data_IF_860455314925
#
_entry.id   IF_860455314925
#
_cell.length_a   1.000
_cell.length_b   1.000
_cell.length_c   1.000
_cell.angle_alpha   90.00
_cell.angle_beta   90.00
_cell.angle_gamma   90.00
#
_symmetry.space_group_name_H-M   'P 1'
#
loop_
_entity.id
_entity.type
_entity.pdbx_description
1 polymer ?
#
# COMPACT_ATOMS: atom_id res chain seq x y z
N UNK A 1 -12.15 -28.27 0.77
CA UNK A 1 -10.68 -28.16 1.46
C UNK A 1 -10.67 -27.28 1.70
N UNK A 2 -10.84 -26.68 3.45
CA UNK A 2 -10.21 -25.55 3.50
C UNK A 2 -9.14 -25.17 3.80
N UNK A 3 -8.29 -23.94 2.28
CA UNK A 3 -7.22 -24.15 2.39
C UNK A 3 -6.87 -22.81 3.09
N UNK A 4 -5.59 -23.22 4.08
CA UNK A 4 -5.33 -22.62 5.41
C UNK A 4 -3.74 -21.58 4.34
N UNK A 5 -3.81 -20.72 4.89
CA UNK A 5 -2.65 -19.33 4.95
C UNK A 5 -1.59 -20.26 4.93
N UNK A 6 -1.37 -21.07 5.78
CA UNK A 6 -0.06 -21.38 6.96
C UNK A 6 0.60 -22.75 5.60
N UNK A 7 -0.43 -23.03 4.74
CA UNK A 7 0.28 -24.15 3.58
C UNK A 7 1.14 -23.45 2.61
N UNK A 8 0.98 -21.66 3.16
CA UNK A 8 2.26 -20.66 2.05
C UNK A 8 2.75 -20.06 3.10
N UNK A 9 3.07 -20.81 4.22
CA UNK A 9 3.46 -20.24 5.51
C UNK A 9 3.43 -18.32 5.46
N UNK A 10 2.11 -18.21 5.93
CA UNK A 10 1.39 -17.00 6.56
C UNK A 10 0.64 -17.63 7.58
N UNK A 11 1.26 -16.39 8.49
CA UNK A 11 0.22 -16.55 9.38
C UNK A 11 -0.97 -15.65 9.76
N UNK A 12 -2.05 -15.92 10.30
CA UNK A 12 -2.77 -14.82 10.16
C UNK A 12 -2.94 -15.15 12.08
N UNK A 13 -3.01 -13.66 12.36
CA UNK A 13 -2.87 -13.12 14.11
C UNK A 13 -4.29 -13.69 14.50
N UNK A 14 -5.16 -13.89 13.63
CA UNK A 14 -6.47 -14.00 14.00
C UNK A 14 -6.86 -15.89 14.25
N UNK A 15 -6.12 -16.03 13.62
CA UNK A 15 -6.35 -17.78 13.73
C UNK A 15 -5.87 -18.20 15.19
N UNK A 16 -6.96 -18.80 16.11
CA UNK A 16 -6.69 -18.86 16.80
C UNK A 16 -6.15 -20.43 16.94
N UNK A 17 -6.74 -21.22 15.63
CA UNK A 17 -6.14 -22.64 15.37
C UNK A 17 -4.80 -22.55 15.55
N UNK A 18 -4.19 -21.39 14.99
CA UNK A 18 -2.66 -21.36 14.11
C UNK A 18 -2.17 -20.87 15.45
N UNK A 19 -2.96 -20.10 16.70
CA UNK A 19 -2.08 -19.45 17.73
C UNK A 19 -2.34 -20.79 18.50
N UNK A 20 -2.48 -22.01 18.52
CA UNK A 20 -2.63 -22.94 19.26
C UNK A 20 -1.11 -23.97 19.46
N UNK A 21 -0.63 -23.26 17.77
CA UNK A 21 0.54 -24.22 17.17
C UNK A 21 1.99 -23.72 18.03
N UNK A 22 2.15 -22.33 18.88
CA UNK A 22 2.91 -21.68 19.24
C UNK A 22 2.67 -21.60 20.98
N UNK A 23 4.14 -21.40 20.85
CA UNK A 23 4.19 -20.82 22.09
C UNK A 23 3.77 -19.24 23.13
N UNK A 24 3.24 -18.60 23.95
CA UNK A 24 2.74 -17.55 23.85
C UNK A 24 4.15 -16.17 23.66
N UNK A 25 4.96 -16.93 24.10
CA UNK A 25 6.42 -15.84 23.75
C UNK A 25 6.89 -15.80 21.93
N UNK A 26 6.39 -17.22 21.47
CA UNK A 26 6.97 -17.24 19.37
C UNK A 26 5.08 -16.40 19.21
N UNK A 27 4.44 -16.74 19.44
CA UNK A 27 3.20 -15.69 19.33
C UNK A 27 3.42 -14.10 19.53
N UNK A 28 3.72 -13.77 20.70
CA UNK A 28 4.03 -12.49 21.17
C UNK A 28 5.13 -11.75 20.00
N UNK A 29 6.42 -12.21 19.71
CA UNK A 29 6.88 -12.29 18.84
C UNK A 29 6.16 -12.49 17.36
N UNK A 30 5.89 -13.30 16.52
CA UNK A 30 5.45 -13.17 15.85
C UNK A 30 3.99 -12.22 15.09
N UNK A 31 3.41 -11.53 15.85
CA UNK A 31 1.89 -11.02 16.06
C UNK A 31 3.01 -9.58 16.54
N UNK A 32 3.53 -9.52 16.81
CA UNK A 32 4.54 -8.00 16.79
C UNK A 32 4.71 -6.89 15.53
N UNK A 33 3.61 -5.96 15.41
CA UNK A 33 3.58 -5.19 14.45
C UNK A 33 4.73 -4.44 14.18
N UNK A 34 5.14 -4.21 12.98
CA UNK A 34 6.25 -3.94 12.70
C UNK A 34 5.62 -2.02 12.60
N UNK A 35 6.71 -1.18 13.31
CA UNK A 35 6.12 -0.31 13.21
C UNK A 35 5.91 0.65 12.12
N UNK A 36 4.79 0.95 11.61
CA UNK A 36 4.79 1.87 10.31
C UNK A 36 5.21 3.10 10.34
N UNK A 37 6.11 3.66 8.87
CA UNK A 37 6.76 4.67 9.22
C UNK A 37 5.24 5.95 9.21
N UNK A 38 6.19 7.26 9.91
CA UNK A 38 5.47 8.26 10.54
C UNK A 38 5.58 8.78 9.24
N UNK A 39 3.85 9.66 8.71
CA UNK A 39 3.85 10.76 7.57
C UNK A 39 4.62 11.75 7.87
N UNK A 40 4.91 12.71 7.32
CA UNK A 40 5.86 13.88 7.31
C UNK A 40 4.89 14.99 7.88
N UNK A 41 4.98 15.91 8.59
CA UNK A 41 4.31 16.80 9.83
C UNK A 41 3.46 17.82 8.67
N UNK A 42 4.48 18.11 7.63
CA UNK A 42 4.12 19.27 6.80
C UNK A 42 2.76 18.55 5.59
N UNK A 43 3.51 17.38 5.31
CA UNK A 43 2.25 16.50 4.32
C UNK A 43 0.86 16.96 5.32
N UNK A 44 1.03 15.93 6.80
CA UNK A 44 -0.24 16.09 7.12
C UNK A 44 -0.83 17.74 7.07
N UNK A 45 0.04 18.62 7.87
CA UNK A 45 -0.32 20.17 7.74
C UNK A 45 -0.85 20.53 6.20
N UNK A 46 -0.60 19.70 5.56
CA UNK A 46 -1.10 19.88 3.86
C UNK A 46 -2.01 19.64 3.76
N UNK A 47 -2.44 18.23 3.93
CA UNK A 47 -4.05 17.87 4.04
C UNK A 47 -4.87 18.37 4.94
N UNK A 48 -4.77 18.94 5.75
CA UNK A 48 -5.71 19.68 6.81
C UNK A 48 -6.42 20.58 6.06
N UNK A 49 -5.27 21.51 4.93
CA UNK A 49 -6.12 22.99 4.51
C UNK A 49 -7.24 22.66 3.62
N UNK A 50 -7.13 21.28 3.30
CA UNK A 50 -8.61 21.17 2.32
C UNK A 50 -10.06 20.30 3.38
N UNK A 51 -9.55 20.17 4.33
CA UNK A 51 -10.55 19.74 5.68
C UNK A 51 -12.04 21.40 5.50
N UNK A 52 -12.66 20.80 4.75
CA UNK A 52 -14.10 21.68 4.37
C UNK A 52 -15.02 21.40 5.32
N UNK A 53 -16.20 22.31 5.35
CA UNK A 53 -17.33 21.71 5.93
C UNK A 53 -18.16 21.85 4.95
N UNK A 54 -17.94 22.61 3.51
CA UNK A 54 -18.86 22.04 2.47
C UNK A 54 -18.37 22.24 1.20
N UNK A 55 -18.53 21.70 -0.10
CA UNK A 55 -18.30 21.26 -1.08
C UNK A 55 -17.79 22.68 -2.22
N UNK A 56 -18.48 23.67 -1.79
CA UNK A 56 -17.86 25.02 -2.19
C UNK A 56 -17.06 25.60 -1.77
N UNK A 57 -16.48 25.39 -0.27
CA UNK A 57 -15.40 25.99 0.40
C UNK A 57 -14.22 24.63 0.17
N UNK A 58 -14.64 23.66 -0.24
CA UNK A 58 -13.12 22.71 -0.79
C UNK A 58 -13.05 23.16 -2.19
N UNK A 59 -14.19 23.73 -3.26
CA UNK A 59 -14.17 23.90 -4.29
C UNK A 59 -13.25 25.58 -4.79
N UNK A 60 -13.37 26.30 -3.74
CA UNK A 60 -12.71 27.55 -3.88
C UNK A 60 -10.99 27.11 -3.37
N UNK A 61 -10.85 26.11 -2.09
CA UNK A 61 -9.24 25.88 -1.66
C UNK A 61 -8.69 25.55 -2.77
N UNK A 62 -9.45 24.27 -3.73
CA UNK A 62 -8.45 23.24 -5.05
C UNK A 62 -8.55 23.70 -5.98
N UNK A 63 -8.74 25.31 -6.01
CA UNK A 63 -8.58 26.25 -7.08
C UNK A 63 -7.54 27.47 -6.84
N UNK A 64 -7.52 27.51 -5.64
CA UNK A 64 -6.30 28.51 -5.52
C UNK A 64 -4.63 27.76 -5.53
N UNK A 65 -4.03 28.71 -6.36
CA UNK A 65 -2.60 28.25 -6.73
C UNK A 65 -1.79 27.40 -4.78
N UNK A 66 -1.60 26.09 -5.26
CA UNK A 66 -0.55 25.83 -3.65
C UNK A 66 0.88 26.55 -4.26
N UNK A 67 1.05 27.02 -5.28
CA UNK A 67 2.54 27.48 -5.02
C UNK A 67 2.33 29.08 -4.48
N UNK A 68 3.24 29.54 -4.00
CA UNK A 68 3.13 31.23 -3.24
C UNK A 68 3.00 31.89 -4.73
N UNK A 69 3.34 33.72 -4.57
CA UNK A 69 3.10 34.08 -5.59
C UNK A 69 4.58 33.92 -5.98
N UNK A 70 4.72 34.38 -7.28
CA UNK A 70 6.38 34.11 -7.98
C UNK A 70 7.21 33.02 -7.46
N UNK A 71 6.44 31.97 -7.70
CA UNK A 71 7.18 30.83 -6.77
C UNK A 71 7.33 29.54 -7.77
N UNK A 72 8.36 29.42 -8.64
CA UNK A 72 8.79 28.34 -9.43
C UNK A 72 8.74 26.87 -8.76
N UNK A 73 7.60 26.16 -9.52
CA UNK A 73 8.01 25.00 -9.68
C UNK A 73 9.06 23.87 -9.63
N UNK A 74 9.38 23.59 -8.44
CA UNK A 74 10.83 22.55 -8.07
C UNK A 74 9.99 20.71 -7.82
N UNK A 75 10.15 19.59 -8.69
CA UNK A 75 9.30 18.55 -8.23
C UNK A 75 9.67 17.89 -6.95
N UNK A 76 11.13 18.79 -6.74
CA UNK A 76 11.38 17.99 -5.08
C UNK A 76 10.95 18.25 -4.00
N UNK A 77 10.52 19.73 -4.21
CA UNK A 77 9.48 19.94 -2.69
C UNK A 77 8.14 20.30 -3.08
N UNK A 78 7.60 20.28 -4.48
CA UNK A 78 6.17 20.53 -4.82
C UNK A 78 5.56 19.40 -4.42
N UNK A 79 6.28 18.49 -5.73
CA UNK A 79 5.47 16.94 -5.74
C UNK A 79 4.44 16.46 -4.97
N UNK A 80 4.60 16.54 -3.77
CA UNK A 80 3.53 16.17 -3.12
C UNK A 80 2.24 17.30 -2.35
N UNK A 81 2.18 18.30 -2.83
CA UNK A 81 1.20 19.66 -2.57
C UNK A 81 0.72 19.35 -4.17
N UNK A 82 1.19 19.53 -5.07
CA UNK A 82 0.81 19.20 -6.76
C UNK A 82 -0.09 17.86 -6.57
N UNK A 83 0.44 16.50 -6.09
CA UNK A 83 -0.50 15.71 -5.79
C UNK A 83 -1.58 15.70 -5.32
N UNK A 84 -1.62 16.18 -3.92
CA UNK A 84 -2.80 16.89 -3.04
C UNK A 84 -3.49 17.22 -3.66
N UNK A 85 -3.42 18.75 -4.58
CA UNK A 85 -4.64 19.19 -5.28
C UNK A 85 -4.75 18.38 -6.35
N UNK A 86 -4.18 18.12 -6.99
CA UNK A 86 -5.11 16.71 -8.26
C UNK A 86 -5.90 15.96 -7.68
N UNK A 87 -5.88 15.46 -6.51
CA UNK A 87 -6.70 14.18 -5.91
C UNK A 87 -7.73 14.92 -5.70
N UNK A 88 -7.57 16.29 -5.21
CA UNK A 88 -9.16 16.45 -4.01
C UNK A 88 -9.52 17.65 -5.14
N UNK A 89 -9.15 17.92 -6.44
CA UNK A 89 -9.62 18.71 -7.55
C UNK A 89 -10.42 17.69 -7.96
N UNK A 90 -9.98 16.47 -8.32
CA UNK A 90 -10.88 15.68 -9.34
C UNK A 90 -12.07 14.79 -8.83
N UNK A 91 -11.78 14.58 -6.86
CA UNK A 91 -12.70 14.23 -6.23
C UNK A 91 -13.66 15.32 -6.28
N UNK A 92 -13.39 16.72 -6.20
CA UNK A 92 -14.80 17.83 -5.99
C UNK A 92 -14.70 17.95 -7.36
N UNK A 93 -14.84 17.52 -8.74
CA UNK A 93 -15.04 17.63 -10.01
C UNK A 93 -16.38 16.73 -9.59
N UNK A 94 -15.63 15.14 -9.16
CA UNK A 94 -16.57 13.90 -9.40
C UNK A 94 -17.93 13.92 -8.43
N UNK A 95 -17.96 14.92 -6.90
CA UNK A 95 -19.13 15.10 -6.70
C UNK A 95 -19.96 16.16 -6.89
N UNK A 96 -19.93 17.66 -7.46
CA UNK A 96 -20.18 18.43 -8.41
C UNK A 96 -21.19 18.14 -9.58
N UNK A 97 -20.13 16.99 -10.32
CA UNK A 97 -20.99 16.47 -11.18
C UNK A 97 -22.58 15.95 -11.65
N UNK A 98 -23.44 16.54 -12.19
CA UNK A 98 -24.56 16.59 -12.47
C UNK A 98 -25.24 15.39 -12.65
N UNK A 99 -24.30 14.61 -12.87
CA UNK A 99 -24.64 12.82 -13.00
C UNK A 99 -25.00 12.01 -12.07
N UNK A 100 -23.27 12.45 -11.19
CA UNK A 100 -23.52 11.97 -9.69
C UNK A 100 -22.95 10.44 -10.49
N UNK A 101 -21.64 10.42 -10.72
CA UNK A 101 -20.82 9.30 -11.38
C UNK A 101 -20.20 8.23 -10.61
N UNK A 102 -20.46 8.71 -8.80
CA UNK A 102 -20.22 7.78 -7.88
C UNK A 102 -21.31 7.30 -7.07
N UNK A 103 -22.52 8.09 -7.80
CA UNK A 103 -23.75 7.17 -7.17
C UNK A 103 -24.11 6.31 -8.34
N UNK A 104 -23.38 5.65 -9.24
CA UNK A 104 -24.20 5.07 -10.34
C UNK A 104 -23.57 3.79 -9.95
N UNK A 105 -23.94 2.73 -10.98
CA UNK A 105 -23.75 1.34 -11.12
C UNK A 105 -21.90 1.60 -11.87
N UNK A 106 -21.18 1.82 -11.64
CA UNK A 106 -20.01 1.57 -12.61
C UNK A 106 -19.14 0.13 -12.52
N UNK A 107 -18.83 -0.11 -13.49
CA UNK A 107 -17.30 -0.70 -13.54
C UNK A 107 -16.29 -0.96 -12.47
N UNK A 108 -15.69 -1.47 -12.14
CA UNK A 108 -14.51 -1.85 -11.33
C UNK A 108 -13.23 -0.85 -12.16
N UNK A 109 -13.02 -0.93 -13.25
CA UNK A 109 -12.22 -0.35 -14.04
C UNK A 109 -12.61 1.56 -13.91
N UNK A 110 -13.83 1.56 -14.06
CA UNK A 110 -14.11 3.00 -13.67
C UNK A 110 -13.58 3.63 -12.35
N UNK A 111 -13.86 3.39 -11.39
CA UNK A 111 -12.88 3.84 -10.78
C UNK A 111 -11.28 3.68 -10.32
N UNK A 112 -10.62 2.79 -11.23
CA UNK A 112 -9.14 2.57 -11.19
C UNK A 112 -9.25 3.89 -12.58
N UNK A 113 -9.37 4.16 -13.07
CA UNK A 113 -9.19 5.07 -14.44
C UNK A 113 -9.71 6.58 -13.17
N UNK A 114 -10.99 6.58 -12.87
CA UNK A 114 -11.63 8.04 -12.18
C UNK A 114 -11.00 8.33 -11.07
N UNK A 115 -10.16 7.63 -10.08
CA UNK A 115 -10.28 7.81 -8.97
C UNK A 115 -8.58 7.49 -8.48
N UNK A 116 -8.18 6.07 -8.42
CA UNK A 116 -6.74 5.22 -8.01
C UNK A 116 -6.12 5.89 -8.92
N UNK A 117 -6.29 6.64 -10.35
CA UNK A 117 -5.17 6.67 -11.33
C UNK A 117 -4.35 7.91 -10.60
N UNK A 118 -5.39 9.08 -10.18
CA UNK A 118 -4.96 10.65 -9.57
C UNK A 118 -5.05 10.24 -8.21
N UNK A 119 -5.07 9.41 -7.58
CA UNK A 119 -4.71 9.04 -6.36
C UNK A 119 -3.51 8.59 -6.37
N UNK A 120 -3.24 7.43 -6.38
CA UNK A 120 -2.39 6.56 -6.42
C UNK A 120 -1.30 6.61 -7.50
N UNK A 121 -1.47 6.84 -8.60
CA UNK A 121 -0.59 6.42 -9.86
C UNK A 121 0.82 7.74 -9.37
N UNK A 122 -0.43 8.96 -10.12
CA UNK A 122 0.65 10.13 -9.67
C UNK A 122 1.93 9.94 -8.73
N UNK A 123 1.61 9.91 -6.84
CA UNK A 123 2.17 10.00 -5.78
C UNK A 123 3.75 8.75 -6.30
N UNK A 124 2.80 7.82 -6.87
CA UNK A 124 4.15 6.64 -6.89
C UNK A 124 4.74 6.35 -8.06
N UNK A 125 4.69 7.54 -8.55
CA UNK A 125 5.93 7.99 -10.06
C UNK A 125 6.60 8.93 -9.39
N UNK A 126 6.49 9.09 -8.07
CA UNK A 126 7.31 10.27 -7.68
C UNK A 126 8.91 10.00 -8.09
N UNK A 127 9.63 11.43 -8.70
CA UNK A 127 11.01 11.09 -9.14
C UNK A 127 12.43 10.37 -8.53
N UNK A 128 12.18 10.39 -7.24
CA UNK A 128 13.02 9.69 -6.39
C UNK A 128 12.95 8.50 -6.14
N UNK A 129 11.95 7.82 -6.39
CA UNK A 129 12.10 6.15 -6.51
C UNK A 129 12.39 5.71 -7.91
N UNK A 130 11.95 6.39 -9.18
CA UNK A 130 11.83 5.61 -10.36
C UNK A 130 11.13 4.39 -10.36
N UNK A 131 10.32 4.64 -9.55
CA UNK A 131 8.72 3.69 -10.04
C UNK A 131 7.47 3.79 -11.00
N UNK A 132 6.93 2.88 -11.57
CA UNK A 132 5.87 2.71 -12.03
C UNK A 132 5.13 1.95 -11.49
N UNK A 133 3.65 1.48 -12.39
CA UNK A 133 2.66 0.94 -12.25
C UNK A 133 2.24 0.17 -13.12
N UNK A 134 2.26 -0.99 -13.33
CA UNK A 134 1.52 -1.79 -14.38
C UNK A 134 0.10 -2.19 -14.15
N UNK A 135 -1.02 -1.24 -14.43
CA UNK A 135 -2.10 -1.84 -14.11
C UNK A 135 -2.80 -2.74 -14.89
N UNK A 136 -4.07 -3.03 -14.22
CA UNK A 136 -5.48 -4.07 -15.01
C UNK A 136 -4.60 -5.48 -15.11
N UNK A 137 -5.06 -5.80 -14.69
CA UNK A 137 -4.75 -7.80 -15.07
C UNK A 137 -3.33 -7.88 -14.79
N UNK A 138 -2.63 -7.48 -14.12
CA UNK A 138 -0.68 -7.48 -14.39
C UNK A 138 0.00 -8.66 -13.86
N UNK A 139 0.47 -9.84 -14.53
CA UNK A 139 0.76 -11.23 -13.99
C UNK A 139 1.77 -10.66 -13.15
N UNK A 140 1.82 -11.06 -11.75
CA UNK A 140 3.36 -11.19 -11.18
C UNK A 140 4.56 -11.32 -11.64
N UNK A 141 5.51 -10.98 -11.88
CA UNK A 141 6.38 -11.44 -12.22
C UNK A 141 7.36 -12.37 -10.76
N UNK A 142 7.29 -11.76 -9.46
CA UNK A 142 7.56 -12.50 -8.50
C UNK A 142 6.90 -14.15 -8.69
N UNK A 143 5.61 -14.16 -8.49
CA UNK A 143 4.69 -15.10 -8.21
C UNK A 143 4.92 -16.14 -9.59
N UNK A 144 5.31 -15.66 -10.82
CA UNK A 144 5.99 -16.10 -12.08
C UNK A 144 7.39 -17.19 -11.31
N UNK A 145 8.12 -16.40 -11.09
CA UNK A 145 9.22 -16.72 -10.46
C UNK A 145 9.61 -17.81 -9.53
N UNK A 146 8.46 -17.56 -8.77
CA UNK A 146 8.35 -19.07 -7.26
C UNK A 146 7.81 -20.20 -8.25
N UNK A 147 6.53 -20.08 -8.79
CA UNK A 147 6.04 -20.88 -10.10
C UNK A 147 7.23 -22.06 -10.81
N UNK A 148 7.99 -20.91 -11.27
CA UNK A 148 8.54 -21.62 -12.39
C UNK A 148 10.39 -22.39 -11.27
N UNK A 149 10.75 -21.95 -10.38
CA UNK A 149 11.80 -21.97 -9.54
C UNK A 149 12.75 -23.61 -9.86
N UNK A 150 11.83 -24.47 -9.74
CA UNK A 150 12.00 -25.88 -10.03
C UNK A 150 12.22 -26.13 -11.47
N UNK A 151 11.73 -25.57 -12.46
CA UNK A 151 11.19 -26.01 -13.55
C UNK A 151 11.95 -26.69 -14.56
N UNK A 152 11.71 -27.60 -15.48
CA UNK A 152 12.80 -28.25 -16.38
C UNK A 152 12.81 -27.67 -17.80
N UNK A 153 13.69 -27.91 -18.46
CA UNK A 153 13.94 -26.63 -19.50
C UNK A 153 13.20 -27.62 -20.73
N UNK A 154 11.62 -27.03 -21.40
CA UNK A 154 11.12 -27.39 -22.36
C UNK A 154 9.71 -27.55 -22.25
N UNK A 155 9.66 -27.05 -20.59
CA UNK A 155 7.58 -26.69 -20.33
C UNK A 155 7.85 -25.24 -20.73
N UNK A 156 6.09 -25.30 -20.83
CA UNK A 156 5.58 -24.18 -20.91
C UNK A 156 5.98 -22.69 -19.60
N UNK A 157 6.53 -21.37 -19.53
CA UNK A 157 6.03 -20.79 -18.45
C UNK A 157 4.92 -20.42 -17.78
N UNK A 158 4.51 -20.95 -16.35
CA UNK A 158 3.64 -20.80 -15.86
C UNK A 158 3.58 -19.05 -15.50
N UNK A 159 2.46 -18.23 -15.79
CA UNK A 159 1.89 -16.99 -15.50
C UNK A 159 1.85 -16.92 -13.90
N UNK A 160 2.19 -16.07 -13.27
CA UNK A 160 2.12 -14.97 -12.29
C UNK A 160 0.93 -15.32 -12.08
N UNK A 161 -0.01 -14.91 -10.52
CA UNK A 161 -1.16 -14.31 -10.08
C UNK A 161 -1.51 -13.11 -10.71
N UNK A 162 -2.19 -12.85 -11.38
CA UNK A 162 -2.99 -11.65 -12.13
C UNK A 162 -3.41 -10.75 -10.70
N UNK A 163 -3.47 -9.34 -10.71
CA UNK A 163 -3.53 -8.26 -9.75
C UNK A 163 -3.91 -7.00 -10.82
N UNK A 164 -4.67 -5.84 -9.61
CA UNK A 164 -5.22 -4.75 -10.98
C UNK A 164 -4.24 -3.56 -10.77
N UNK A 165 -3.11 -4.23 -9.88
CA UNK A 165 -1.44 -3.15 -10.07
C UNK A 165 -0.35 -3.69 -9.66
N UNK A 166 0.74 -3.26 -10.18
CA UNK A 166 1.74 -4.09 -9.75
C UNK A 166 2.28 -3.10 -9.75
N UNK A 167 2.71 -2.28 -8.83
CA UNK A 167 4.19 -1.26 -8.26
C UNK A 167 5.69 -2.03 -8.32
N UNK A 168 6.46 -1.62 -9.43
CA UNK A 168 7.62 -1.72 -9.52
C UNK A 168 8.42 -0.61 -9.89
N UNK A 169 9.98 -0.88 -9.74
CA UNK A 169 11.20 -0.16 -9.95
C UNK A 169 11.43 -0.71 -11.50
N UNK A 170 11.34 1.09 -12.02
CA UNK A 170 11.00 0.84 -13.69
C UNK A 170 12.20 0.04 -14.31
N UNK A 171 13.81 1.03 -13.67
CA UNK A 171 15.26 0.17 -14.44
C UNK A 171 15.65 -1.37 -13.94
N UNK A 172 15.05 -1.45 -12.62
CA UNK A 172 15.60 -3.08 -12.26
C UNK A 172 14.40 -4.57 -12.63
N UNK A 173 13.08 -3.89 -13.20
CA UNK A 173 12.17 -4.76 -13.14
C UNK A 173 12.00 -5.58 -11.64
N UNK A 174 12.07 -4.95 -10.72
CA UNK A 174 11.59 -5.76 -9.75
C UNK A 174 10.28 -5.37 -8.92
N UNK A 175 9.15 -6.02 -8.73
CA UNK A 175 8.21 -5.67 -8.41
C UNK A 175 8.46 -5.05 -6.56
N UNK A 176 7.83 -4.21 -6.06
CA UNK A 176 7.66 -3.30 -4.78
C UNK A 176 6.85 -3.42 -4.00
N UNK A 177 5.27 -3.92 -4.38
CA UNK A 177 4.05 -4.04 -4.24
C UNK A 177 3.02 -4.04 -4.95
N UNK A 178 1.55 -4.48 -4.78
CA UNK A 178 0.47 -5.13 -5.41
C UNK A 178 -0.77 -4.40 -5.14
N UNK A 179 -1.58 -3.89 -6.20
CA UNK A 179 -3.05 -3.10 -5.67
C UNK A 179 -3.94 -4.06 -6.20
N UNK A 180 -4.98 -4.13 -5.41
CA UNK A 180 -5.92 -4.51 -5.63
C UNK A 180 -7.45 -3.88 -5.18
N UNK A 181 -8.35 -3.62 -6.28
CA UNK A 181 -9.55 -2.62 -5.92
C UNK A 181 -10.53 -3.46 -6.10
N UNK A 182 -11.70 -2.95 -5.40
CA UNK A 182 -12.95 -3.86 -5.31
C UNK A 182 -14.46 -2.24 -6.06
N UNK A 183 -14.89 -2.84 -6.50
CA UNK A 183 -16.09 -1.83 -6.36
C UNK A 183 -16.87 -1.46 -5.39
N UNK A 184 -17.05 -2.54 -4.28
CA UNK A 184 -18.11 -2.68 -3.49
C UNK A 184 -17.40 -3.00 -2.24
N UNK A 185 -17.47 -2.82 -0.82
CA UNK A 185 -17.49 -3.91 -0.11
C UNK A 185 -19.02 -4.06 0.61
N UNK A 186 -19.66 -5.33 0.55
CA UNK A 186 -21.29 -5.11 1.01
C UNK A 186 -21.17 -5.78 2.42
N UNK A 187 -20.64 -6.95 2.16
CA UNK A 187 -20.26 -8.02 3.53
C UNK A 187 -19.10 -8.83 3.69
N UNK A 188 -19.00 -9.76 4.92
CA UNK A 188 -18.10 -10.61 5.53
C UNK A 188 -17.86 -11.83 4.56
N UNK A 189 -19.02 -11.98 3.71
CA UNK A 189 -19.51 -13.12 2.94
C UNK A 189 -19.10 -12.73 1.65
N UNK A 190 -18.77 -11.81 1.21
CA UNK A 190 -18.06 -11.60 -0.14
C UNK A 190 -17.49 -12.27 -0.58
N UNK A 191 -17.52 -12.86 -2.06
CA UNK A 191 -16.72 -13.59 -2.63
C UNK A 191 -15.90 -13.17 -3.01
N UNK A 192 -15.29 -12.28 -3.42
CA UNK A 192 -14.47 -11.43 -3.79
C UNK A 192 -13.36 -11.28 -2.74
N UNK A 193 -13.60 -10.73 -1.45
CA UNK A 193 -13.02 -10.41 -0.38
C UNK A 193 -12.46 -12.04 0.34
N UNK A 194 -13.26 -12.84 0.16
CA UNK A 194 -12.96 -14.25 0.24
C UNK A 194 -11.89 -14.89 -0.55
N UNK A 195 -11.88 -14.89 -1.99
CA UNK A 195 -11.01 -15.44 -2.55
C UNK A 195 -9.62 -14.25 -2.33
N UNK A 196 -9.83 -13.25 -2.24
CA UNK A 196 -8.72 -11.44 -2.31
C UNK A 196 -7.94 -11.99 -0.99
N UNK A 197 -8.35 -12.38 0.42
CA UNK A 197 -7.99 -12.43 1.49
C UNK A 197 -6.20 -13.61 0.96
N UNK A 198 -6.89 -14.48 -0.15
CA UNK A 198 -5.63 -15.76 -0.19
C UNK A 198 -4.64 -15.16 -1.31
N UNK A 199 -5.52 -14.39 -2.69
CA UNK A 199 -4.65 -13.86 -3.32
C UNK A 199 -3.41 -13.12 -2.89
N UNK A 200 -3.78 -12.02 -2.09
CA UNK A 200 -3.04 -10.63 -2.07
C UNK A 200 -1.78 -10.76 -1.57
N UNK A 201 -2.31 -11.66 0.29
CA UNK A 201 -0.90 -11.87 0.35
C UNK A 201 -0.28 -13.33 -0.10
N UNK A 202 -0.54 -13.76 -0.74
CA UNK A 202 0.61 -15.07 -1.33
C UNK A 202 1.28 -14.12 -2.73
N UNK A 203 0.48 -13.09 -3.02
CA UNK A 203 1.45 -11.94 -3.92
C UNK A 203 2.31 -11.08 -3.59
N UNK A 204 2.00 -10.81 -2.27
CA UNK A 204 2.95 -9.88 -1.58
C UNK A 204 3.99 -10.69 -1.10
N UNK A 205 3.95 -11.79 -0.51
CA UNK A 205 4.87 -12.82 -0.14
C UNK A 205 6.06 -13.05 -0.83
N UNK A 206 5.38 -13.45 -2.09
CA UNK A 206 6.10 -13.88 -3.41
C UNK A 206 6.71 -12.53 -4.03
N UNK A 207 6.64 -11.36 -3.61
CA UNK A 207 7.02 -10.27 -3.79
C UNK A 207 8.11 -9.98 -3.17
N UNK A 208 7.62 -10.20 -1.87
CA UNK A 208 8.67 -10.08 -0.71
C UNK A 208 9.99 -10.67 -1.00
N UNK A 209 9.69 -12.33 -1.43
CA UNK A 209 10.84 -12.95 -1.29
C UNK A 209 11.60 -12.73 -2.11
N UNK A 210 11.20 -12.33 -3.44
CA UNK A 210 11.60 -12.18 -4.75
C UNK A 210 12.83 -11.12 -4.66
N UNK A 211 12.56 -9.79 -3.84
CA UNK A 211 13.00 -8.95 -3.45
C UNK A 211 14.54 -9.40 -2.71
N UNK A 212 14.15 -9.76 -1.63
CA UNK A 212 15.53 -10.41 -1.00
C UNK A 212 16.70 -11.16 -1.68
N UNK A 213 15.95 -11.81 -2.43
CA UNK A 213 16.72 -12.65 -3.65
C UNK A 213 17.39 -12.09 -4.66
N UNK A 214 16.80 -11.12 -5.04
CA UNK A 214 17.18 -10.36 -5.72
C UNK A 214 18.53 -9.47 -5.48
N UNK A 215 18.50 -9.22 -4.46
CA UNK A 215 19.73 -8.91 -3.54
C UNK A 215 21.05 -9.21 -2.87
N UNK A 216 20.38 -10.30 -2.29
CA UNK A 216 20.94 -11.58 -1.44
C UNK A 216 21.19 -10.68 -0.02
N UNK A 217 19.53 -10.48 0.35
CA UNK A 217 19.89 -9.60 1.59
C UNK A 217 20.44 -10.50 2.82
N UNK A 218 20.81 -9.51 3.77
CA UNK A 218 21.15 -10.21 4.77
C UNK A 218 20.04 -9.93 5.45
N UNK A 219 20.38 -10.94 7.10
CA UNK A 219 19.08 -10.45 7.92
C UNK A 219 18.39 -9.80 8.15
N UNK A 220 19.00 -8.57 8.39
CA UNK A 220 19.38 -6.58 9.10
C UNK A 220 18.27 -6.06 7.59
N UNK A 221 18.80 -6.62 6.74
CA UNK A 221 17.99 -5.85 5.50
C UNK A 221 16.80 -6.82 5.47
N UNK A 222 16.28 -8.17 5.94
CA UNK A 222 15.16 -8.70 5.41
C UNK A 222 14.31 -8.18 6.59
N UNK A 223 14.93 -7.87 7.31
CA UNK A 223 13.71 -7.44 8.73
C UNK A 223 13.26 -5.98 8.44
N UNK A 224 14.08 -5.22 7.65
CA UNK A 224 13.67 -3.62 7.07
C UNK A 224 12.43 -3.64 5.85
N UNK A 225 12.25 -4.82 5.67
CA UNK A 225 11.02 -4.61 4.22
C UNK A 225 10.05 -5.16 4.47
N UNK A 226 8.75 -3.81 4.46
CA UNK A 226 7.47 -4.63 4.55
C UNK A 226 6.92 -4.26 3.09
N UNK A 227 5.67 -5.35 2.82
CA UNK A 227 4.81 -5.21 1.71
C UNK A 227 3.56 -4.56 2.33
N UNK A 228 2.57 -4.29 1.49
CA UNK A 228 1.53 -3.42 2.18
C UNK A 228 0.30 -3.53 1.43
N UNK A 229 -0.55 -4.13 2.10
CA UNK A 229 -2.37 -3.97 2.05
C UNK A 229 -3.13 -3.06 2.47
N UNK A 230 -4.03 -1.65 1.91
CA UNK A 230 -4.16 -0.75 2.54
C UNK A 230 -5.94 -1.21 1.93
N UNK A 231 -7.11 -0.88 2.50
CA UNK A 231 -7.79 -0.84 2.44
C UNK A 231 -8.91 -0.18 2.53
N UNK A 232 -9.46 1.03 1.71
CA UNK A 232 -10.38 2.15 1.82
C UNK A 232 -11.46 2.28 1.30
N UNK A 233 -12.68 2.53 1.71
CA UNK A 233 -13.83 2.78 1.21
C UNK A 233 -14.24 4.48 0.92
N UNK A 234 -14.02 4.82 -0.51
CA UNK A 234 -14.38 6.47 -0.63
C UNK A 234 -16.14 6.23 -0.73
N UNK A 235 -17.21 7.68 0.06
CA UNK A 235 -17.91 7.98 -0.01
C UNK A 235 -18.43 8.19 -1.40
N UNK A 236 -19.96 7.50 -2.07
CA UNK A 236 -20.45 8.61 -3.46
C UNK A 236 -20.82 9.72 -2.88
N UNK A 237 -20.82 10.44 -1.78
CA UNK A 237 -21.81 11.74 -1.09
C UNK A 237 -20.46 12.43 -0.37
N UNK A 238 -20.90 13.91 -0.55
CA UNK A 238 -19.97 14.65 -0.21
C UNK A 238 -20.80 15.02 1.32
N UNK A 239 -19.57 14.88 2.38
CA UNK A 239 -20.31 15.17 3.93
C UNK A 239 -18.69 15.49 4.00
N UNK A 240 -18.80 16.44 5.58
CA UNK A 240 -17.40 16.50 6.09
C UNK A 240 -16.88 15.45 6.66
N UNK A 241 -17.17 13.84 7.21
CA UNK A 241 -16.94 12.81 7.19
C UNK A 241 -16.64 11.78 6.66
N UNK A 242 -17.33 12.12 4.70
CA UNK A 242 -16.77 11.74 3.56
C UNK A 242 -15.09 12.26 3.06
N UNK A 243 -15.20 12.97 3.18
CA UNK A 243 -13.66 14.42 2.94
C UNK A 243 -12.80 14.19 4.17
N UNK A 244 -13.11 13.86 5.18
CA UNK A 244 -12.33 13.20 6.38
C UNK A 244 -11.41 11.59 6.13
N UNK A 245 -12.58 10.62 5.51
CA UNK A 245 -12.34 9.33 5.28
C UNK A 245 -11.23 9.59 3.91
N UNK A 246 -11.72 10.44 2.81
CA UNK A 246 -10.91 10.46 2.12
C UNK A 246 -9.11 11.32 2.20
N UNK A 247 -9.40 12.44 3.21
CA UNK A 247 -7.86 12.37 3.62
C UNK A 247 -7.31 11.49 4.38
N UNK A 248 -7.87 10.91 4.84
CA UNK A 248 -7.45 9.68 5.74
C UNK A 248 -6.51 8.17 4.60
N UNK A 249 -7.58 8.10 3.73
CA UNK A 249 -7.38 7.57 2.24
C UNK A 249 -5.71 7.83 1.70
N UNK A 250 -5.64 9.13 1.35
CA UNK A 250 -4.23 9.66 1.00
C UNK A 250 -3.52 9.91 1.68
N UNK A 251 -3.19 10.31 3.02
CA UNK A 251 -2.15 9.96 4.25
C UNK A 251 -1.91 8.32 4.77
N UNK A 252 -3.01 7.41 4.06
CA UNK A 252 -2.83 5.93 3.57
C UNK A 252 -1.68 5.68 2.78
N UNK A 253 -1.81 6.51 1.50
CA UNK A 253 -1.06 6.39 0.00
C UNK A 253 0.02 6.75 0.77
N UNK A 254 0.12 8.13 1.05
CA UNK A 254 1.62 8.30 1.74
C UNK A 254 2.11 7.59 2.55
N UNK A 255 1.73 7.28 3.22
CA UNK A 255 2.86 6.01 4.12
C UNK A 255 3.41 4.66 3.36
N UNK A 256 2.37 4.34 2.63
CA UNK A 256 2.76 3.49 1.43
C UNK A 256 3.77 3.28 0.44
N UNK A 257 3.98 4.84 0.21
CA UNK A 257 5.17 5.41 -0.76
C UNK A 257 6.60 5.30 0.12
N UNK A 258 6.14 5.83 1.40
CA UNK A 258 7.13 6.05 2.60
C UNK A 258 7.43 4.27 2.51
N UNK A 259 7.02 3.36 2.64
CA UNK A 259 7.73 2.31 3.14
C UNK A 259 8.16 1.88 1.79
N UNK A 260 7.64 1.74 0.68
CA UNK A 260 8.70 1.42 -0.63
C UNK A 260 9.72 2.12 -0.63
N UNK A 261 9.91 3.33 -0.60
CA UNK A 261 10.85 4.68 -0.40
C UNK A 261 12.17 3.25 0.87
N UNK A 262 11.59 3.19 1.78
CA UNK A 262 12.55 2.52 2.84
C UNK A 262 13.12 1.19 1.91
N UNK A 263 12.06 0.19 1.74
CA UNK A 263 12.81 -0.82 0.85
C UNK A 263 13.63 -0.63 -0.12
N UNK A 264 13.42 0.50 -1.20
CA UNK A 264 14.77 0.54 -1.70
C UNK A 264 15.93 0.88 -1.61
N UNK A 265 15.90 2.15 -0.12
CA UNK A 265 16.73 2.67 0.61
C UNK A 265 17.50 1.41 1.35
N UNK A 266 16.59 0.12 1.93
CA UNK A 266 17.10 -0.66 2.23
C UNK A 266 17.96 -1.61 1.37
N UNK A 267 17.23 -1.70 0.40
CA UNK A 267 18.25 -2.48 -1.33
C UNK A 267 19.01 -2.42 -1.78
N UNK A 268 20.00 -0.83 -1.27
CA UNK A 268 20.62 0.07 -2.26
C UNK A 268 19.85 0.38 -3.71
N UNK A 269 18.93 1.00 -3.84
CA UNK A 269 18.61 1.60 -5.27
C UNK A 269 18.83 2.81 -4.90
N UNK A 270 18.36 3.39 -3.71
CA UNK A 270 18.24 4.85 -3.74
C UNK A 270 19.03 5.34 -2.24
N UNK A 271 19.58 6.60 -2.02
CA UNK A 271 20.64 7.06 -1.00
C UNK A 271 19.47 7.20 0.97
N UNK A 272 20.21 6.69 1.33
CA UNK A 272 19.64 6.91 3.00
C UNK A 272 20.29 8.50 2.99
N UNK A 273 18.90 9.50 3.53
CA UNK A 273 19.04 10.68 3.98
C UNK A 273 18.25 10.40 5.49
N UNK A 274 19.24 10.56 6.09
CA UNK A 274 18.82 10.92 7.79
C UNK A 274 17.42 11.90 7.92
N UNK A 275 16.28 10.87 8.37
CA UNK A 275 15.61 12.60 8.50
C UNK A 275 15.79 13.46 9.77
N UNK A 276 15.45 14.75 9.57
CA UNK A 276 15.56 15.50 10.69
C UNK A 276 14.31 15.43 11.52
N UNK A 277 13.81 14.66 12.82
CA UNK A 277 12.96 14.54 13.45
C UNK A 277 12.86 16.34 14.40
N UNK A 278 11.94 16.97 13.90
CA UNK A 278 11.27 17.85 14.16
C UNK A 278 10.34 17.86 15.30
N UNK A 279 10.63 18.09 16.45
CA UNK A 279 9.56 17.81 17.56
C UNK A 279 8.64 18.75 17.91
N UNK A 280 7.17 18.63 17.49
CA UNK A 280 6.22 19.56 18.00
C UNK A 280 5.02 19.13 17.86
N UNK A 281 4.23 19.96 18.72
CA UNK A 281 2.57 19.68 18.94
C UNK A 281 1.72 19.59 18.33
N UNK A 282 0.41 18.94 18.98
CA UNK A 282 -0.23 18.60 18.39
C UNK A 282 -1.72 19.39 18.17
N UNK A 283 -2.00 20.16 17.23
CA UNK A 283 -3.33 20.26 16.88
C UNK A 283 -4.51 19.68 16.93
N UNK A 284 -6.01 19.73 17.82
CA UNK A 284 -6.79 18.47 17.83
C UNK A 284 -7.55 17.95 16.18
N UNK A 285 -7.25 18.81 15.32
CA UNK A 285 -7.47 17.93 13.88
C UNK A 285 -6.64 17.36 13.04
N UNK A 286 -4.87 18.33 13.73
CA UNK A 286 -3.89 17.77 13.09
C UNK A 286 -3.16 16.16 13.52
N UNK A 287 -3.88 15.89 14.97
CA UNK A 287 -3.74 14.77 15.72
C UNK A 287 -4.80 13.45 15.24
N UNK A 288 -5.83 14.32 14.50
CA UNK A 288 -7.08 13.37 13.91
C UNK A 288 -6.49 12.37 12.47
N UNK A 289 -5.77 13.72 11.91
CA UNK A 289 -5.17 13.75 10.39
C UNK A 289 -3.96 12.60 10.54
N UNK A 290 -3.46 12.90 11.49
CA UNK A 290 -2.09 11.87 11.77
C UNK A 290 -1.78 11.50 12.86
N UNK A 291 -2.59 11.23 13.89
CA UNK A 291 -2.94 9.91 14.66
C UNK A 291 -2.47 8.45 13.94
N UNK A 292 -1.41 7.79 14.33
CA UNK A 292 -1.11 6.87 13.55
C UNK A 292 -1.96 5.73 14.59
N UNK A 293 -3.16 6.05 15.33
CA UNK A 293 -3.79 4.80 15.95
C UNK A 293 -4.77 4.38 14.84
N UNK A 294 -5.15 2.99 15.07
CA UNK A 294 -5.92 2.00 14.68
C UNK A 294 -6.61 2.28 13.46
N UNK A 295 -6.84 1.84 12.29
CA UNK A 295 -7.71 1.59 11.34
C UNK A 295 -8.99 2.13 11.35
N UNK A 296 -9.46 3.34 11.10
CA UNK A 296 -10.51 4.13 11.57
C UNK A 296 -11.51 2.94 10.32
N UNK A 297 -12.33 2.66 10.32
CA UNK A 297 -13.52 2.02 9.82
C UNK A 297 -13.33 1.07 8.79
N UNK A 298 -12.57 -0.33 9.13
CA UNK A 298 -13.50 -1.08 8.80
C UNK A 298 -14.27 -1.67 9.08
N UNK A 299 -15.89 -2.04 8.32
CA UNK A 299 -16.55 -2.66 8.44
C UNK A 299 -16.70 -3.68 9.78
N UNK A 300 -17.41 -3.61 10.92
CA UNK A 300 -16.75 -4.46 11.87
C UNK A 300 -17.11 -6.44 11.04
N UNK A 301 -15.89 -6.87 11.00
CA UNK A 301 -15.35 -7.76 10.59
C UNK A 301 -14.64 -8.28 11.47
N UNK A 302 -14.74 -9.73 11.44
CA UNK A 302 -13.54 -11.26 12.31
C UNK A 302 -12.21 -10.22 11.80
N UNK A 303 -11.05 -9.50 12.21
CA UNK A 303 -9.64 -9.14 11.80
C UNK A 303 -8.96 -10.59 11.40
N UNK A 304 -8.31 -10.14 9.89
CA UNK A 304 -7.54 -11.48 9.73
C UNK A 304 -6.27 -10.27 8.97
N UNK A 305 -5.42 -10.76 9.76
CA UNK A 305 -4.19 -9.29 9.95
C UNK A 305 -2.87 -10.96 9.42
N UNK A 306 -2.22 -10.25 9.14
CA UNK A 306 -0.98 -10.80 8.65
C UNK A 306 0.09 -10.77 8.58
N UNK A 307 0.97 -11.84 9.39
CA UNK A 307 2.76 -11.74 9.58
C UNK A 307 3.46 -12.87 8.93
N UNK A 308 4.37 -12.17 8.38
CA UNK A 308 5.12 -13.06 7.53
C UNK A 308 6.66 -13.73 8.35
N UNK A 309 6.82 -14.62 8.74
CA UNK A 309 8.37 -15.14 9.29
C UNK A 309 9.31 -15.87 7.92
N UNK A 310 10.45 -15.29 7.76
CA UNK A 310 11.50 -16.07 7.02
C UNK A 310 12.27 -16.37 7.95
N UNK A 311 12.15 -18.07 7.57
CA UNK A 311 13.52 -18.42 8.17
C UNK A 311 14.63 -18.31 7.29
N UNK A 312 16.33 -18.58 8.21
CA UNK A 312 17.32 -18.17 7.29
C UNK A 312 17.32 -19.42 6.99
N UNK A 313 18.04 -20.10 5.60
CA UNK A 313 18.59 -21.30 5.53
C UNK A 313 19.67 -21.46 5.39
N UNK A 314 19.35 -22.13 6.43
CA UNK A 314 20.65 -22.98 7.09
C UNK A 314 21.48 -23.57 6.15
N UNK A 315 22.55 -22.90 5.82
CA UNK A 315 23.96 -23.73 4.58
C UNK A 315 24.72 -24.73 5.63
N UNK A 316 24.03 -25.91 5.35
CA UNK A 316 24.46 -27.42 5.61
C UNK A 316 25.34 -27.85 4.87
N UNK A 317 26.45 -27.06 4.26
CA UNK A 317 28.20 -27.49 3.53
C UNK A 317 27.93 -29.08 4.06
N UNK A 318 27.58 -29.76 3.33
CA UNK A 318 28.35 -31.57 3.62
C UNK A 318 29.90 -31.24 3.26
N UNK A 319 30.76 -31.11 4.00
CA UNK A 319 31.93 -31.40 4.15
C UNK A 319 32.40 -32.88 3.73
N UNK A 320 32.76 -33.17 2.46
CA UNK A 320 32.99 -34.70 2.20
C UNK A 320 34.55 -35.12 3.17
N UNK A 321 34.37 -36.37 3.64
CA UNK A 321 35.21 -36.87 4.37
C UNK A 321 35.40 -38.21 4.31
N UNK A 322 36.12 -38.76 3.30
CA UNK A 322 36.73 -40.04 2.75
C UNK A 322 35.72 -41.26 2.39
#
# INVERSE_FOLDING_TARGET
MNHSHAHSFIICDHDDKIKTLFSKEDWKELTKKPSLPYVDYKIGKELVKYMKEDLAQLRQEVMRNFLKEDEVYDPKEHYFKEWIQIALRHLCNLYENPSAPLCREQYEDWFTVNLFGNCFDFLMRHPKMSTDIKRTDAPSTASANRKNRAKKPKQRKLTGRKVDGIIHHATYNIELGALEAARSFVNDGDRKLLIESFKMPKTLKDILVDMIRSKRCNDEEVNKLVAIDDIHSISNHFSKTSLLDFLKFLKAIVRSQTIIENNLKALGFIEQKIPKVDDFKEEDLISEILDNGQDLSRPTTPENKISITVDSVSSDITEGGK
#
